data_IF_050621102955
#
_entry.id   IF_050621102955
#
_cell.length_a   1.000
_cell.length_b   1.000
_cell.length_c   1.000
_cell.angle_alpha   90.00
_cell.angle_beta   90.00
_cell.angle_gamma   90.00
#
_symmetry.space_group_name_H-M   'P 1'
#
loop_
_entity.id
_entity.type
_entity.pdbx_description
1 polymer ?
#
# COMPACT_ATOMS: atom_id res chain seq x y z
N UNK A 1 24.04 2.57 -8.72
CA UNK A 1 22.90 1.71 -8.65
C UNK A 1 21.79 2.72 -9.57
N UNK A 2 20.84 2.02 -10.24
CA UNK A 2 20.03 3.08 -11.40
C UNK A 2 18.95 3.24 -10.78
N UNK A 3 18.54 4.24 -10.01
CA UNK A 3 16.98 4.49 -9.70
C UNK A 3 16.07 4.27 -11.15
N UNK A 4 15.08 3.25 -10.66
CA UNK A 4 13.92 2.99 -11.70
C UNK A 4 12.83 3.95 -12.01
N UNK A 5 12.70 4.23 -12.66
CA UNK A 5 11.47 5.19 -12.78
C UNK A 5 10.18 4.36 -13.30
N UNK A 6 9.80 4.36 -12.26
CA UNK A 6 8.13 3.76 -12.04
C UNK A 6 7.09 4.70 -12.36
N UNK A 7 7.02 6.03 -12.27
CA UNK A 7 6.10 6.36 -12.19
C UNK A 7 5.25 6.30 -13.20
N UNK A 8 4.42 6.44 -12.89
CA UNK A 8 2.14 6.35 -13.74
C UNK A 8 2.65 5.04 -14.12
N UNK A 9 3.19 3.87 -13.64
CA UNK A 9 3.43 2.74 -14.42
C UNK A 9 1.61 1.37 -13.57
N UNK A 10 1.61 1.36 -14.00
CA UNK A 10 0.31 0.19 -13.63
C UNK A 10 0.75 -1.20 -13.16
N UNK A 11 1.08 -1.00 -11.80
CA UNK A 11 1.60 -2.40 -10.69
C UNK A 11 0.77 -2.96 -10.62
N UNK A 12 -0.94 -3.30 -10.54
CA UNK A 12 -1.93 -3.94 -10.12
C UNK A 12 -1.55 -5.44 -9.87
N UNK A 13 -1.28 -5.81 -8.75
CA UNK A 13 -1.67 -7.49 -8.89
C UNK A 13 0.20 -8.18 -9.21
N UNK A 14 0.72 -7.12 -9.09
CA UNK A 14 2.31 -7.45 -9.41
C UNK A 14 3.09 -8.15 -8.34
N UNK A 15 3.58 -9.23 -8.08
CA UNK A 15 4.71 -9.59 -7.58
C UNK A 15 6.08 -8.38 -6.91
N UNK A 16 6.43 -8.05 -6.39
CA UNK A 16 7.08 -6.76 -5.98
C UNK A 16 8.29 -7.88 -4.99
N UNK A 17 7.98 -8.88 -5.04
CA UNK A 17 8.43 -9.32 -2.91
C UNK A 17 9.90 -10.03 -3.68
N UNK A 18 10.88 -9.45 -3.10
CA UNK A 18 12.08 -9.47 -3.35
C UNK A 18 12.92 -8.66 -4.28
N UNK A 19 11.81 -7.44 -4.56
CA UNK A 19 12.58 -6.54 -5.37
C UNK A 19 13.40 -5.60 -4.72
N UNK A 20 14.27 -5.17 -5.63
CA UNK A 20 15.31 -3.99 -4.60
C UNK A 20 14.53 -2.75 -5.30
N UNK A 21 13.87 -1.74 -4.68
CA UNK A 21 12.98 -0.83 -5.06
C UNK A 21 13.86 1.26 -4.28
N UNK A 22 14.97 0.22 -4.17
CA UNK A 22 15.76 1.38 -3.73
C UNK A 22 16.05 2.21 -4.46
N UNK A 23 15.86 3.81 -3.98
CA UNK A 23 15.82 5.05 -4.58
C UNK A 23 14.34 5.14 -5.88
N UNK A 24 13.87 4.08 -6.17
CA UNK A 24 12.84 4.45 -7.27
C UNK A 24 11.64 5.06 -7.01
N UNK A 25 11.38 6.02 -8.43
CA UNK A 25 10.44 6.50 -8.61
C UNK A 25 8.93 5.95 -8.19
N UNK A 26 8.21 5.67 -7.89
CA UNK A 26 7.01 5.07 -7.96
C UNK A 26 5.91 6.05 -8.45
N UNK A 27 5.74 7.57 -7.83
CA UNK A 27 5.16 8.50 -8.05
C UNK A 27 3.64 7.92 -9.05
N UNK A 28 2.95 8.08 -8.77
CA UNK A 28 1.42 8.06 -10.04
C UNK A 28 1.21 6.56 -10.28
N UNK A 29 1.81 5.26 -10.02
CA UNK A 29 1.73 3.74 -10.06
C UNK A 29 0.77 3.63 -9.24
N UNK A 30 0.27 2.56 -9.89
CA UNK A 30 -1.25 1.87 -9.13
C UNK A 30 -1.14 0.29 -8.86
N UNK A 31 -0.52 0.42 -7.23
CA UNK A 31 -0.09 -0.85 -6.87
C UNK A 31 -1.07 -1.29 -5.79
N UNK A 32 -2.60 -1.03 -6.72
CA UNK A 32 -3.37 -2.15 -6.11
C UNK A 32 -3.37 -3.34 -5.74
N UNK A 33 -3.18 -4.53 -5.02
CA UNK A 33 -3.40 -5.86 -4.77
C UNK A 33 -1.96 -5.81 -5.24
N UNK A 34 -0.53 -5.36 -5.15
CA UNK A 34 0.43 -5.55 -5.48
C UNK A 34 0.94 -6.26 -4.19
N UNK A 35 2.47 -7.43 -4.42
CA UNK A 35 2.62 -7.59 -3.37
C UNK A 35 4.33 -6.90 -3.13
N UNK A 36 4.23 -6.22 -1.89
CA UNK A 36 5.11 -5.36 -1.46
C UNK A 36 6.02 -5.94 -0.33
N UNK A 37 7.27 -6.28 -0.81
CA UNK A 37 8.36 -6.68 0.28
C UNK A 37 8.41 -5.69 1.53
N UNK A 38 7.90 -5.34 2.99
CA UNK A 38 8.08 -4.60 3.48
C UNK A 38 9.72 -4.87 4.18
N UNK A 39 10.62 -5.44 3.49
CA UNK A 39 12.33 -5.37 3.85
C UNK A 39 12.49 -4.42 4.34
N UNK A 40 13.76 -4.37 4.77
CA UNK A 40 14.98 -2.99 4.74
C UNK A 40 15.59 -3.02 3.76
N UNK A 41 15.35 -3.90 2.67
CA UNK A 41 16.15 -3.46 1.15
C UNK A 41 15.41 -2.64 0.53
N UNK A 42 13.93 -1.90 0.54
CA UNK A 42 13.20 -1.04 -0.15
C UNK A 42 13.43 -0.01 0.25
N UNK A 43 14.79 0.74 0.28
CA UNK A 43 15.19 2.06 0.96
C UNK A 43 14.44 3.23 0.46
N UNK A 44 13.58 3.84 1.08
CA UNK A 44 13.32 5.17 0.66
C UNK A 44 12.56 4.93 -1.01
N UNK A 45 11.98 4.51 -1.44
CA UNK A 45 11.27 4.41 -2.53
C UNK A 45 10.14 5.93 -2.19
N UNK A 46 10.87 6.62 -3.61
CA UNK A 46 9.63 8.10 -3.72
C UNK A 46 8.18 7.66 -4.02
N UNK A 47 7.39 7.85 -2.70
CA UNK A 47 5.69 7.59 -3.60
C UNK A 47 5.26 9.28 -3.44
N UNK A 48 3.68 9.22 -3.74
CA UNK A 48 2.67 10.17 -3.37
C UNK A 48 1.78 9.77 -2.48
N UNK A 49 0.68 10.32 -2.04
CA UNK A 49 -0.25 10.51 -1.24
C UNK A 49 -1.51 9.22 -1.21
N UNK A 50 -1.42 9.14 -3.20
CA UNK A 50 -2.32 7.71 -3.36
C UNK A 50 -1.63 6.59 -2.85
N UNK A 51 -0.38 6.43 -2.65
CA UNK A 51 -0.31 4.99 -2.53
C UNK A 51 0.50 4.99 -1.25
N UNK A 52 0.71 5.99 -0.65
CA UNK A 52 0.07 5.97 1.15
C UNK A 52 -1.00 5.62 1.54
N UNK A 53 -2.05 5.69 1.03
CA UNK A 53 -3.24 5.70 1.09
C UNK A 53 -3.78 4.09 0.65
N UNK A 54 -3.40 3.86 -0.69
CA UNK A 54 -3.50 2.75 -0.95
C UNK A 54 -2.76 1.11 0.06
N UNK A 55 -1.49 1.79 0.59
CA UNK A 55 -0.94 0.95 1.47
C UNK A 55 -1.45 1.03 2.83
N UNK A 56 -1.97 1.81 3.45
CA UNK A 56 -2.98 2.24 4.24
C UNK A 56 -4.19 1.46 4.61
N UNK A 57 -5.06 1.21 3.26
CA UNK A 57 -6.50 0.36 2.99
C UNK A 57 -6.10 -1.06 2.51
N UNK A 58 -4.74 -1.25 2.43
CA UNK A 58 -4.58 -3.06 2.45
C UNK A 58 -4.24 -3.16 3.91
N UNK A 59 -3.21 -2.61 4.82
CA UNK A 59 -2.86 -2.71 6.52
C UNK A 59 -4.45 -2.78 6.76
N UNK A 60 -4.94 -2.14 7.03
CA UNK A 60 -6.24 -1.88 7.56
C UNK A 60 -7.46 -3.23 6.85
N UNK A 61 -7.33 -3.44 5.75
CA UNK A 61 -8.24 -4.64 5.16
C UNK A 61 -7.38 -6.18 6.18
N UNK A 62 -6.47 -5.87 6.53
CA UNK A 62 -5.99 -7.10 7.48
C UNK A 62 -6.26 -7.04 8.73
N UNK A 63 -6.85 -6.01 9.51
CA UNK A 63 -7.26 -6.10 10.89
C UNK A 63 -9.04 -6.06 10.27
N UNK A 64 -9.45 -5.50 9.38
CA UNK A 64 -11.03 -6.02 9.37
C UNK A 64 -11.39 -7.94 9.45
N UNK A 65 -10.30 -7.98 8.62
CA UNK A 65 -10.69 -9.44 8.76
C UNK A 65 -9.89 -10.52 9.33
N UNK A 66 -9.32 -10.21 10.58
CA UNK A 66 -8.75 -10.63 11.77
C UNK A 66 -9.38 -10.98 12.20
N UNK A 67 -9.69 -12.84 12.84
CA UNK A 67 -9.97 -13.27 14.00
C UNK A 67 -9.62 -12.94 15.45
N UNK A 68 -8.29 -12.75 15.45
CA UNK A 68 -7.12 -11.88 16.87
C UNK A 68 -7.21 -10.25 16.97
N UNK A 69 -8.17 -9.56 16.44
CA UNK A 69 -7.73 -8.30 16.00
C UNK A 69 -7.56 -7.76 17.85
N UNK A 70 -6.82 -7.25 18.59
CA UNK A 70 -6.67 -6.60 19.09
C UNK A 70 -7.32 -4.99 19.34
N UNK A 71 -7.94 -5.03 20.46
CA UNK A 71 -8.86 -3.50 20.69
C UNK A 71 -7.90 -2.49 20.14
N UNK A 72 -6.42 -2.37 20.77
CA UNK A 72 -5.42 -1.10 19.59
C UNK A 72 -5.70 -1.21 18.42
N UNK A 73 -5.90 -2.13 17.68
CA UNK A 73 -5.84 -2.58 16.18
C UNK A 73 -7.23 -1.82 15.46
N UNK A 74 -8.49 -2.35 16.87
CA UNK A 74 -9.56 -1.81 16.49
C UNK A 74 -9.52 -0.47 16.22
N UNK A 75 -8.98 0.38 17.29
CA UNK A 75 -9.05 1.46 17.21
C UNK A 75 -8.09 2.49 16.48
N UNK A 76 -7.36 1.80 15.65
CA UNK A 76 -6.18 2.32 15.01
C UNK A 76 -7.34 2.38 13.43
N UNK A 77 -8.23 0.99 13.16
CA UNK A 77 -8.56 1.04 11.87
C UNK A 77 -9.99 1.96 12.03
N UNK A 78 -10.47 2.46 13.25
CA UNK A 78 -11.49 3.28 13.51
C UNK A 78 -11.14 5.01 12.73
N UNK A 79 -9.89 5.04 13.82
CA UNK A 79 -9.09 6.24 13.43
C UNK A 79 -8.94 6.94 11.43
N UNK A 80 -8.68 5.84 11.39
CA UNK A 80 -7.80 5.42 9.61
C UNK A 80 -8.64 5.06 8.65
N UNK A 81 -9.89 4.64 8.70
CA UNK A 81 -10.50 3.74 7.86
C UNK A 81 -10.81 4.76 6.96
N UNK A 82 -11.51 6.09 7.14
CA UNK A 82 -12.18 7.07 6.13
C UNK A 82 -10.73 7.58 5.50
N UNK A 83 -9.69 7.89 6.14
CA UNK A 83 -8.28 8.33 5.20
C UNK A 83 -8.02 7.06 4.63
N UNK A 84 -8.22 5.66 4.93
CA UNK A 84 -7.70 4.81 3.55
C UNK A 84 -8.71 4.43 2.64
N UNK A 85 -10.08 5.09 2.81
CA UNK A 85 -11.10 5.19 1.74
C UNK A 85 -10.68 5.91 0.69
N UNK A 86 -10.42 7.10 1.33
CA UNK A 86 -10.49 8.26 0.28
C UNK A 86 -9.94 7.69 -1.69
N UNK A 87 -9.27 6.42 -2.05
CA UNK A 87 -8.78 6.07 -3.46
C UNK A 87 -9.10 4.74 -2.90
N UNK A 88 -10.63 4.49 -3.32
CA UNK A 88 -11.26 3.21 -3.35
C UNK A 88 -11.45 3.25 -4.66
N UNK A 89 -11.16 2.18 -5.50
CA UNK A 89 -11.95 1.31 -6.57
C UNK A 89 -13.46 1.15 -6.56
N UNK A 90 -14.64 1.50 -7.47
CA UNK A 90 -15.73 1.20 -7.30
C UNK A 90 -16.22 0.05 -7.65
N UNK A 91 -15.55 -1.05 -8.00
CA UNK A 91 -15.76 -2.06 -8.05
C UNK A 91 -15.36 -3.10 -6.49
N UNK A 92 -15.00 -2.23 -5.75
CA UNK A 92 -14.95 -3.07 -4.50
C UNK A 92 -15.35 -2.71 -3.07
N UNK A 93 -15.53 -3.22 -1.84
CA UNK A 93 -16.26 -2.53 -0.61
C UNK A 93 -15.22 -1.81 -0.15
N UNK A 94 -15.92 -0.49 0.21
CA UNK A 94 -15.17 0.14 1.18
C UNK A 94 -14.64 -0.66 2.79
N UNK A 95 -13.71 -0.18 3.41
CA UNK A 95 -13.69 -0.49 4.69
C UNK A 95 -14.54 -0.26 5.53
#
# INVERSE_FOLDING_TARGET
MYEANLSGANLRGSDLSGSDLSGSNLRGSDIDFSCFSFSCKSRKPKTDERQRIQLCHHFLSWIKYADDATDEEKAIFENLKAYANRFHRDDVERL
#
